data_IF_225664912700
#
_entry.id   IF_225664912700
#
_cell.length_a   1.000
_cell.length_b   1.000
_cell.length_c   1.000
_cell.angle_alpha   90.00
_cell.angle_beta   90.00
_cell.angle_gamma   90.00
#
_symmetry.space_group_name_H-M   'P 1'
#
loop_
_entity.id
_entity.type
_entity.pdbx_description
1 polymer ?
#
# COMPACT_ATOMS: atom_id res chain seq x y z
N UNK A 1 -15.89 -6.93 6.87
CA UNK A 1 -15.93 -5.12 5.99
C UNK A 1 -14.34 -4.49 5.84
N UNK A 2 -14.73 -4.83 4.36
CA UNK A 2 -13.33 -4.17 4.16
C UNK A 2 -13.35 -2.43 3.61
N UNK A 3 -12.09 -1.63 3.60
CA UNK A 3 -12.02 -0.12 4.11
C UNK A 3 -10.92 0.09 2.87
N UNK A 4 -11.12 0.56 1.74
CA UNK A 4 -10.63 0.96 0.75
C UNK A 4 -10.39 2.57 0.78
N UNK A 5 -9.01 3.27 0.70
CA UNK A 5 -8.32 4.35 1.04
C UNK A 5 -7.80 4.95 0.02
N UNK A 6 -8.07 6.05 -0.73
CA UNK A 6 -7.07 6.86 -1.32
C UNK A 6 -6.33 8.35 -0.61
N UNK A 7 -5.14 7.92 -0.38
CA UNK A 7 -3.99 8.93 0.27
C UNK A 7 -3.40 9.37 -0.96
N UNK A 8 -2.66 10.76 -0.49
CA UNK A 8 -1.74 11.38 -1.17
C UNK A 8 -0.57 10.61 -0.77
N UNK A 9 1.17 10.75 -1.59
CA UNK A 9 2.04 9.90 -1.46
C UNK A 9 2.75 10.37 0.08
N UNK A 10 2.28 11.68 0.41
CA UNK A 10 3.12 12.26 1.66
C UNK A 10 2.15 11.45 3.12
N UNK A 11 1.05 11.10 2.74
CA UNK A 11 0.85 10.49 4.20
C UNK A 11 1.17 9.78 4.39
N UNK A 12 1.66 8.50 3.04
CA UNK A 12 1.90 7.07 3.38
C UNK A 12 3.62 6.83 4.19
N UNK A 13 4.03 8.44 4.09
CA UNK A 13 5.78 8.03 4.15
C UNK A 13 5.39 8.14 6.12
N UNK A 14 4.64 9.10 6.42
CA UNK A 14 4.23 9.58 7.95
C UNK A 14 3.36 8.19 8.69
N UNK A 15 2.70 7.29 7.35
CA UNK A 15 2.11 6.09 7.95
C UNK A 15 3.16 4.87 8.44
N UNK A 16 3.99 4.73 7.44
CA UNK A 16 5.12 4.09 7.66
C UNK A 16 5.98 4.37 8.97
N UNK A 17 6.98 5.56 9.01
CA UNK A 17 7.38 5.71 10.11
C UNK A 17 6.77 5.95 11.58
N UNK A 18 5.41 5.76 11.68
CA UNK A 18 5.28 5.64 12.80
C UNK A 18 4.66 4.13 12.87
N UNK A 19 4.32 3.22 11.96
CA UNK A 19 4.34 1.70 12.00
C UNK A 19 5.23 1.00 12.37
N UNK A 20 5.07 0.15 13.51
CA UNK A 20 6.07 -1.07 13.30
C UNK A 20 5.60 -1.98 12.44
N UNK A 21 6.86 -2.55 11.25
CA UNK A 21 6.80 -3.00 10.13
C UNK A 21 7.31 -4.61 10.65
N UNK A 22 5.95 -5.48 10.38
CA UNK A 22 6.80 -6.75 11.52
C UNK A 22 7.17 -7.47 10.07
N UNK A 23 6.66 -7.36 8.79
CA UNK A 23 7.59 -8.13 7.51
C UNK A 23 6.54 -6.83 6.14
N UNK A 24 7.89 -7.03 5.13
CA UNK A 24 7.32 -6.22 3.92
C UNK A 24 7.61 -7.15 2.90
N UNK A 25 6.99 -6.99 1.51
CA UNK A 25 7.31 -7.99 0.52
C UNK A 25 6.83 -6.36 -0.71
N UNK A 26 7.47 -6.78 -1.52
CA UNK A 26 7.41 -5.64 -2.27
C UNK A 26 7.55 -6.15 -4.06
N UNK A 27 7.09 -5.95 -4.84
CA UNK A 27 6.66 -6.20 -6.28
C UNK A 27 6.26 -5.08 -7.14
N UNK A 28 7.16 -5.38 -8.45
CA UNK A 28 7.26 -3.83 -9.12
C UNK A 28 6.62 -5.19 -10.33
N UNK A 29 5.61 -3.95 -11.08
CA UNK A 29 5.33 -4.21 -12.64
C UNK A 29 5.51 -3.27 -13.18
N UNK A 30 6.55 -3.20 -14.70
CA UNK A 30 6.68 -2.12 -15.64
C UNK A 30 6.27 -2.43 -16.99
N UNK A 31 5.79 -1.62 -17.80
CA UNK A 31 5.35 -1.91 -19.01
C UNK A 31 6.23 -0.74 -19.81
N UNK A 32 6.05 -0.74 -21.48
CA UNK A 32 6.91 0.90 -21.89
C UNK A 32 5.46 1.92 -21.59
N UNK A 33 4.28 2.42 -21.18
CA UNK A 33 3.59 2.88 -21.04
C UNK A 33 3.19 3.14 -19.41
N UNK A 34 3.65 2.03 -18.39
CA UNK A 34 3.02 1.95 -16.92
C UNK A 34 4.14 1.89 -15.88
N UNK A 35 4.04 2.28 -14.81
CA UNK A 35 4.49 1.64 -13.83
C UNK A 35 3.81 1.40 -12.76
N UNK A 36 3.73 -0.44 -12.11
CA UNK A 36 2.99 -0.29 -10.85
C UNK A 36 3.55 -0.72 -9.64
N UNK A 37 3.83 -0.45 -8.34
CA UNK A 37 4.56 -0.71 -7.63
C UNK A 37 3.43 -0.85 -6.43
N UNK A 38 3.54 -2.50 -6.09
CA UNK A 38 2.58 -3.14 -4.57
C UNK A 38 3.46 -3.68 -3.71
N UNK A 39 2.81 -2.75 -2.28
CA UNK A 39 3.71 -2.96 -1.11
C UNK A 39 2.59 -3.83 -0.38
N UNK A 40 3.06 -5.04 -0.03
CA UNK A 40 2.48 -5.77 1.35
C UNK A 40 3.02 -5.65 2.45
N UNK A 41 2.56 -4.73 3.38
CA UNK A 41 2.94 -4.63 5.09
C UNK A 41 1.98 -5.50 5.89
N UNK A 42 2.49 -6.19 6.81
CA UNK A 42 2.21 -6.27 8.07
C UNK A 42 2.42 -5.57 9.36
N UNK A 43 1.57 -4.74 10.13
CA UNK A 43 1.70 -3.77 11.22
C UNK A 43 0.60 -4.07 11.91
N UNK A 44 1.17 -4.48 12.97
CA UNK A 44 0.54 -5.02 14.60
C UNK A 44 -0.73 -5.43 14.03
N UNK A 45 -0.32 -6.84 13.62
CA UNK A 45 -1.05 -8.29 12.80
C UNK A 45 -2.09 -7.85 11.52
N UNK A 46 -2.36 -6.43 11.46
CA UNK A 46 -2.74 -5.91 10.30
C UNK A 46 -1.94 -6.15 8.88
N UNK A 47 -2.82 -6.77 7.55
CA UNK A 47 -2.22 -6.42 6.49
C UNK A 47 -2.67 -5.39 5.87
N UNK A 48 -1.49 -4.69 5.36
CA UNK A 48 -1.84 -3.07 4.57
C UNK A 48 -1.27 -3.50 3.57
N UNK A 49 -2.19 -3.46 2.18
CA UNK A 49 -1.65 -2.86 0.73
C UNK A 49 -1.37 -1.84 0.05
N UNK A 50 -0.55 -1.29 -0.33
CA UNK A 50 -0.48 -0.20 -1.17
C UNK A 50 0.19 -0.66 -2.35
N UNK A 51 -1.02 0.28 -3.08
CA UNK A 51 -0.65 -0.18 -4.66
C UNK A 51 -0.17 1.42 -5.19
N UNK A 52 1.10 1.62 -5.91
CA UNK A 52 1.16 2.76 -6.66
C UNK A 52 0.91 2.35 -8.04
N UNK A 53 -0.08 3.11 -8.81
CA UNK A 53 0.13 3.04 -10.10
C UNK A 53 0.79 4.36 -11.12
N UNK A 54 1.53 4.36 -11.59
CA UNK A 54 1.76 5.83 -12.53
C UNK A 54 1.18 5.58 -14.09
N UNK A 55 0.62 6.20 -14.70
CA UNK A 55 0.73 5.86 -15.84
C UNK A 55 0.20 7.40 -16.59
N UNK A 56 1.28 7.66 -17.92
CA UNK A 56 1.08 9.07 -18.43
C UNK A 56 0.99 9.99 -17.78
N UNK A 57 1.36 10.48 -16.42
CA UNK A 57 0.94 11.80 -15.59
C UNK A 57 0.51 11.76 -14.51
N UNK A 58 -0.26 10.42 -14.15
CA UNK A 58 -1.38 9.99 -13.06
C UNK A 58 -0.52 9.10 -12.22
N UNK A 59 -0.65 9.64 -10.85
CA UNK A 59 0.13 8.45 -9.83
C UNK A 59 -1.49 7.98 -8.98
N UNK A 60 -1.74 7.14 -8.64
CA UNK A 60 -2.53 6.94 -7.91
C UNK A 60 -2.32 6.20 -6.86
N UNK A 61 -2.59 6.16 -5.61
CA UNK A 61 -2.38 5.45 -4.23
C UNK A 61 -3.81 4.78 -3.81
N UNK A 62 -3.51 3.51 -3.83
CA UNK A 62 -4.81 3.18 -2.69
C UNK A 62 -4.23 2.07 -1.72
N UNK A 63 -4.82 2.21 -0.61
CA UNK A 63 -4.73 1.48 0.43
C UNK A 63 -6.06 0.41 0.78
N UNK A 64 -5.28 -0.86 1.44
CA UNK A 64 -6.32 -1.56 1.74
C UNK A 64 -6.11 -2.12 3.14
N UNK A 65 -6.53 -1.95 4.11
CA UNK A 65 -6.37 -2.81 5.51
C UNK A 65 -7.35 -4.11 5.81
N UNK A 66 -6.75 -5.23 5.80
CA UNK A 66 -6.98 -6.44 6.53
C UNK A 66 -6.46 -6.86 7.95
N UNK A 67 -7.96 -6.66 8.80
CA UNK A 67 -8.07 -7.74 10.50
C UNK A 67 -7.99 -8.87 9.69
N UNK A 68 -7.45 -9.60 10.26
CA UNK A 68 -7.49 -10.96 11.20
C UNK A 68 -9.05 -10.52 11.87
N UNK A 69 -9.79 -11.79 11.58
CA UNK A 69 -10.79 -11.87 12.58
C UNK A 69 -10.25 -12.38 13.60
N UNK A 70 -10.69 -11.36 14.88
CA UNK A 70 -10.95 -11.97 16.08
C UNK A 70 -11.62 -13.29 16.33
N UNK A 71 -11.19 -14.21 16.66
CA UNK A 71 -12.36 -14.92 17.09
C UNK A 71 -12.24 -15.02 18.88
#
# INVERSE_FOLDING_TARGET
>A
MERRQTHQIGDLDTILDTSHIESAHYIRKSGPYYSERTFYLVVNDNMLIIRLSQRASVSTLTTRRRRKPVT
#
